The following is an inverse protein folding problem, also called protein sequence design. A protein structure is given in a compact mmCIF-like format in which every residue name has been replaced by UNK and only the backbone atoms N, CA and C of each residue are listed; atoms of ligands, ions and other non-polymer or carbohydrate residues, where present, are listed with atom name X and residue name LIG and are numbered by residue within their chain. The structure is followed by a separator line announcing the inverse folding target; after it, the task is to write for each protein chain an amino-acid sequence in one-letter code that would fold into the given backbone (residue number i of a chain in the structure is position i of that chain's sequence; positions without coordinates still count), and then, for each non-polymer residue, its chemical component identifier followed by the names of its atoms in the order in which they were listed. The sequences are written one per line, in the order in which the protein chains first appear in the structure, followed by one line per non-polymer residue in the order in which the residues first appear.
data_IF_278688120951
#
_entry.id   IF_278688120951
#
_cell.length_a   1.000
_cell.length_b   1.000
_cell.length_c   1.000
_cell.angle_alpha   90.00
_cell.angle_beta   90.00
_cell.angle_gamma   90.00
#
_symmetry.space_group_name_H-M   'P 1'
#
loop_
_entity.id
_entity.type
_entity.pdbx_description
1 polymer ?
#
# COMPACT_ATOMS: atom_id res chain seq x y z
N UNK A 1 -1.78 -21.19 11.09
CA UNK A 1 -0.23 -20.35 12.07
C UNK A 1 0.33 -18.95 10.98
N UNK A 2 1.14 -19.05 9.81
CA UNK A 2 1.07 -18.28 8.94
C UNK A 2 0.65 -17.37 8.36
N UNK A 3 -0.74 -17.67 7.69
CA UNK A 3 -1.85 -17.33 6.89
C UNK A 3 -2.46 -15.88 8.49
N UNK A 4 -2.52 -16.17 9.36
CA UNK A 4 -3.03 -15.33 10.34
C UNK A 4 -1.98 -14.31 10.54
N UNK A 5 -0.68 -14.14 10.24
CA UNK A 5 0.18 -12.87 10.56
C UNK A 5 0.40 -12.04 9.41
N UNK A 6 0.04 -12.79 8.24
CA UNK A 6 -0.06 -12.13 6.84
C UNK A 6 -1.46 -11.72 7.21
N UNK A 7 -2.19 -11.86 6.91
CA UNK A 7 -3.75 -10.65 7.27
C UNK A 7 -3.20 -10.04 8.41
N UNK A 8 -2.54 -10.11 9.78
CA UNK A 8 -2.64 -9.10 10.65
C UNK A 8 -1.68 -7.65 10.16
N UNK A 9 -0.64 -8.60 9.46
CA UNK A 9 -0.07 -7.48 8.62
C UNK A 9 -0.62 -6.24 7.65
N UNK A 10 -1.27 -7.10 6.82
CA UNK A 10 -2.30 -6.77 5.78
C UNK A 10 -3.05 -5.32 6.68
N UNK A 11 -3.94 -6.30 7.73
CA UNK A 11 -4.79 -5.10 8.50
C UNK A 11 -4.32 -3.90 8.83
N UNK A 12 -3.02 -3.96 9.60
CA UNK A 12 -2.21 -3.17 10.30
C UNK A 12 -2.08 -2.20 8.95
N UNK A 13 -1.32 -2.54 7.85
CA UNK A 13 -1.05 -1.81 6.56
C UNK A 13 -2.00 -0.97 6.18
N UNK A 14 -3.59 -1.44 6.41
CA UNK A 14 -4.45 -1.01 5.59
C UNK A 14 -4.90 0.18 6.51
N UNK A 15 -4.83 -0.12 8.47
CA UNK A 15 -4.87 1.28 8.75
C UNK A 15 -4.27 1.91 9.09
N UNK A 16 -3.15 1.78 8.99
CA UNK A 16 -2.00 2.85 8.56
C UNK A 16 -1.83 3.87 7.42
N UNK A 17 -2.62 3.25 6.33
CA UNK A 17 -3.01 3.94 5.18
C UNK A 17 -4.57 4.80 5.48
N UNK A 18 -5.09 4.32 5.70
CA UNK A 18 -6.65 4.89 5.92
C UNK A 18 -6.28 6.23 7.52
N UNK A 19 -5.48 5.91 8.08
CA UNK A 19 -5.19 7.37 8.90
C UNK A 19 -4.33 8.34 8.07
N UNK A 20 -3.33 7.63 7.38
CA UNK A 20 -2.66 9.10 6.75
C UNK A 20 -3.60 9.62 5.63
N UNK A 21 -4.16 8.45 5.06
CA UNK A 21 -5.07 9.11 3.97
C UNK A 21 -6.25 10.45 4.58
N UNK A 22 -6.96 9.68 5.96
CA UNK A 22 -7.51 10.66 6.89
C UNK A 22 -6.90 12.35 7.26
N UNK A 23 -5.98 11.96 7.07
CA UNK A 23 -4.79 13.07 7.43
C UNK A 23 -4.22 14.20 6.12
N UNK A 24 -4.50 13.31 4.62
CA UNK A 24 -4.41 14.39 3.68
C UNK A 24 -5.47 14.81 3.40
N UNK A 25 -6.65 14.01 2.98
CA UNK A 25 -7.93 14.08 2.88
C UNK A 25 -7.26 14.90 1.47
N UNK A 26 -6.92 14.26 0.22
CA UNK A 26 -6.33 15.04 -0.93
C UNK A 26 -7.52 14.96 -1.66
N UNK A 27 -7.49 15.49 -2.96
CA UNK A 27 -8.14 16.06 -4.16
C UNK A 27 -7.41 16.28 -5.11
N UNK A 28 -7.68 14.72 -6.26
CA UNK A 28 -7.12 15.24 -7.89
C UNK A 28 -8.08 15.94 -8.56
N UNK A 29 -7.23 16.92 -8.88
CA UNK A 29 -8.04 17.91 -10.24
C UNK A 29 -7.25 17.80 -11.33
N UNK A 30 -7.52 16.66 -12.40
CA UNK A 30 -7.14 16.60 -13.51
C UNK A 30 -8.06 17.80 -14.73
N UNK A 31 -6.76 18.85 -14.96
CA UNK A 31 -6.93 19.62 -15.75
C UNK A 31 -6.16 19.26 -17.50
N UNK A 32 -6.74 19.15 -18.27
CA UNK A 32 -6.17 19.00 -19.61
C UNK A 32 -4.76 19.27 -20.20
N UNK A 33 -4.55 19.53 -19.21
CA UNK A 33 -2.22 19.26 -18.93
C UNK A 33 -1.77 19.57 -18.03
N UNK A 34 -2.30 19.43 -16.73
CA UNK A 34 -1.74 19.66 -15.54
C UNK A 34 -2.80 18.98 -14.29
N UNK A 35 -1.70 17.94 -13.42
CA UNK A 35 -2.44 17.36 -12.43
C UNK A 35 -2.41 18.03 -11.06
N UNK A 36 -3.68 18.80 -10.96
CA UNK A 36 -2.98 19.70 -9.64
C UNK A 36 -3.62 18.79 -8.09
N UNK A 37 -2.67 19.12 -7.21
CA UNK A 37 -3.15 17.96 -6.10
C UNK A 37 -3.56 19.24 -5.00
N UNK A 38 -4.80 18.92 -4.22
CA UNK A 38 -5.18 19.77 -3.00
C UNK A 38 -5.07 18.84 -1.95
N UNK A 39 -4.43 19.62 -0.70
CA UNK A 39 -4.76 19.06 0.45
C UNK A 39 -5.12 20.14 1.71
N UNK A 40 -6.71 19.55 1.54
CA UNK A 40 -7.53 19.60 2.80
C UNK A 40 -7.41 19.31 4.15
N UNK A 41 -6.50 17.95 3.83
CA UNK A 41 -6.32 18.03 5.46
C UNK A 41 -5.79 18.14 6.41
N UNK A 42 -5.79 17.99 8.11
CA UNK A 42 -4.73 18.51 8.80
C UNK A 42 -3.30 18.69 8.59
N UNK A 43 -2.94 17.66 7.73
CA UNK A 43 -1.40 17.22 6.91
C UNK A 43 -0.93 19.38 6.53
N UNK A 44 -2.03 19.49 5.84
CA UNK A 44 -1.96 21.40 5.41
C UNK A 44 -1.12 22.20 6.69
N UNK A 45 -1.28 21.85 8.03
CA UNK A 45 -0.78 22.62 9.22
C UNK A 45 0.88 22.21 9.35
N UNK A 46 0.90 21.17 8.64
CA UNK A 46 2.56 20.37 9.11
C UNK A 46 3.63 21.48 8.32
N UNK A 47 3.33 21.10 6.65
CA UNK A 47 4.33 21.68 5.95
C UNK A 47 3.81 20.64 4.74
N UNK A 48 3.65 21.80 3.47
CA UNK A 48 3.17 21.14 2.02
C UNK A 48 4.40 19.92 1.33
N UNK A 49 5.79 19.77 1.99
CA UNK A 49 6.47 18.74 1.85
C UNK A 49 6.22 17.53 2.41
N UNK A 50 5.53 17.62 3.81
CA UNK A 50 5.46 16.93 4.84
C UNK A 50 4.14 16.18 4.14
N UNK A 51 2.78 17.00 3.66
CA UNK A 51 1.91 16.42 3.00
C UNK A 51 2.54 15.44 1.34
N UNK A 52 3.07 16.26 0.97
CA UNK A 52 3.63 15.52 -0.53
C UNK A 52 3.87 13.51 -0.10
N UNK A 53 5.13 13.76 1.03
CA UNK A 53 5.85 12.75 1.35
C UNK A 53 4.46 12.13 2.05
N UNK A 54 3.73 12.03 2.83
CA UNK A 54 2.79 11.50 3.57
C UNK A 54 2.17 11.33 2.47
N UNK A 55 1.12 11.67 1.08
CA UNK A 55 0.41 11.08 -0.19
C UNK A 55 1.66 10.12 -1.06
N UNK A 56 2.60 10.52 -0.86
CA UNK A 56 3.42 9.34 -1.61
C UNK A 56 3.51 8.20 -0.73
N UNK A 57 3.77 8.00 0.64
CA UNK A 57 3.83 6.85 0.82
C UNK A 57 2.52 6.26 1.02
N UNK A 58 1.29 7.27 1.29
CA UNK A 58 -0.08 6.27 1.29
C UNK A 58 -0.26 5.70 0.03
N UNK A 59 0.16 6.09 -1.32
CA UNK A 59 0.32 5.00 -2.78
C UNK A 59 1.20 3.82 -2.63
N UNK A 60 2.78 4.18 -1.70
CA UNK A 60 3.08 2.83 -1.57
C UNK A 60 2.56 2.06 -1.04
N UNK A 61 2.20 2.35 0.65
CA UNK A 61 1.19 1.57 1.05
C UNK A 61 -0.26 0.33 0.78
N UNK A 62 -0.30 1.21 -0.40
CA UNK A 62 -2.04 1.09 -0.79
C UNK A 62 -1.98 0.31 -1.80
N UNK A 63 -0.51 0.05 -2.91
CA UNK A 63 0.09 -0.59 -3.74
C UNK A 63 0.05 -2.16 -2.78
N UNK A 64 1.01 -1.98 -1.70
CA UNK A 64 1.81 -3.06 -1.11
C UNK A 64 0.32 -4.00 -0.30
N UNK A 65 -0.66 -3.24 0.35
CA UNK A 65 -1.86 -3.88 0.68
C UNK A 65 -2.83 -4.73 -0.52
N UNK A 66 -2.75 -4.21 -1.65
CA UNK A 66 -3.25 -4.80 -3.24
C UNK A 66 -2.13 -6.05 -3.12
N UNK A 67 -1.38 -6.04 -3.18
CA UNK A 67 -0.42 -7.15 -3.47
C UNK A 67 -0.50 -8.23 -2.06
N UNK A 68 -0.37 -7.65 -0.60
CA UNK A 68 -1.17 -8.53 0.04
C UNK A 68 -2.31 -9.31 -0.31
N UNK A 69 -3.24 -9.02 -0.67
CA UNK A 69 -4.73 -9.13 -1.38
C UNK A 69 -4.63 -10.34 -2.13
N UNK A 70 -3.80 -9.74 -3.28
CA UNK A 70 -3.62 -10.81 -4.16
C UNK A 70 -3.22 -11.99 -3.84
N UNK A 71 -2.24 -12.03 -3.44
CA UNK A 71 -0.80 -13.37 -2.40
C UNK A 71 -1.99 -13.99 -1.70
N UNK A 72 -3.20 -13.08 -0.79
CA UNK A 72 -3.60 -14.24 0.06
C UNK A 72 -5.01 -14.86 -0.75
N UNK A 73 -5.42 -14.44 -1.72
CA UNK A 73 -6.08 -15.09 -2.85
C UNK A 73 -5.36 -16.42 -3.45
N UNK A 74 -3.83 -15.96 -3.86
CA UNK A 74 -3.25 -16.84 -4.54
C UNK A 74 -3.25 -18.30 -3.70
N UNK A 75 -2.61 -17.99 -2.57
CA UNK A 75 -2.21 -19.01 -1.28
C UNK A 75 -3.52 -19.69 -0.81
N UNK A 76 -5.06 -19.04 -0.95
CA UNK A 76 -5.86 -19.94 -0.57
C UNK A 76 -6.60 -20.75 -1.82
N UNK A 77 -6.23 -20.22 -3.25
CA UNK A 77 -6.31 -21.33 -4.54
C UNK A 77 -5.33 -21.93 -3.97
N UNK A 78 -4.32 -21.97 -3.96
CA UNK A 78 -3.27 -22.95 -4.26
C UNK A 78 -3.27 -24.26 -2.95
N UNK A 79 -3.64 -23.69 -1.59
CA UNK A 79 -3.90 -24.82 -0.41
C UNK A 79 -5.51 -25.34 -0.67
N UNK A 80 -6.41 -24.71 -2.04
CA UNK A 80 -7.06 -25.73 -2.26
C UNK A 80 -6.81 -26.99 -3.08
N UNK A 81 -6.17 -26.63 -4.15
CA UNK A 81 -5.19 -27.58 -5.02
C UNK A 81 -4.31 -28.60 -4.47
N UNK A 82 -3.65 -28.52 -3.17
CA UNK A 82 -3.16 -29.77 -2.15
C UNK A 82 -2.41 -29.09 -2.21
N UNK A 83 -1.04 -28.21 -2.59
CA UNK A 83 -0.09 -27.83 -2.38
C UNK A 83 0.19 -26.52 -1.62
N UNK A 84 1.03 -26.60 -0.41
CA UNK A 84 0.91 -25.75 0.58
C UNK A 84 2.25 -25.04 0.04
N UNK A 85 2.21 -23.45 -0.17
CA UNK A 85 3.01 -23.08 -0.51
C UNK A 85 4.03 -22.50 0.49
N UNK A 86 5.25 -22.14 0.15
CA UNK A 86 5.95 -22.01 1.39
C UNK A 86 6.22 -20.45 1.60
N UNK A 87 6.05 -19.96 2.95
CA UNK A 87 6.09 -18.55 3.46
C UNK A 87 7.30 -17.93 2.61
N UNK A 88 8.55 -18.40 2.15
CA UNK A 88 9.49 -18.00 1.48
C UNK A 88 9.37 -17.38 0.22
N UNK A 89 8.59 -17.90 -0.63
CA UNK A 89 8.13 -17.52 -1.72
C UNK A 89 6.98 -16.29 -1.55
N UNK A 90 6.64 -16.43 -1.08
CA UNK A 90 5.48 -15.81 -0.80
C UNK A 90 5.84 -14.24 0.04
N UNK A 91 6.98 -14.26 0.32
CA UNK A 91 8.05 -13.01 0.71
C UNK A 91 8.61 -12.96 0.04
N UNK A 92 9.19 -13.53 -0.85
CA UNK A 92 10.25 -12.74 -1.98
C UNK A 92 9.38 -12.52 -3.21
N UNK A 93 7.84 -12.73 -3.09
CA UNK A 93 6.72 -12.15 -4.17
C UNK A 93 6.96 -10.82 -3.79
N UNK A 94 5.94 -10.76 -2.11
CA UNK A 94 5.96 -9.30 -1.45
C UNK A 94 7.19 -8.36 -1.97
N UNK A 95 8.53 -8.90 -1.60
CA UNK A 95 9.95 -8.26 -1.79
C UNK A 95 10.17 -7.62 -3.05
N UNK A 96 9.46 -8.39 -4.49
CA UNK A 96 9.66 -8.16 -5.63
C UNK A 96 9.00 -6.87 -6.22
N UNK A 97 7.51 -7.06 -5.57
CA UNK A 97 6.43 -6.13 -6.13
C UNK A 97 7.08 -4.86 -5.08
N UNK A 98 8.01 -4.86 -3.92
CA UNK A 98 8.33 -3.75 -3.69
C UNK A 98 9.20 -2.74 -4.14
N UNK A 99 10.54 -3.44 -4.99
CA UNK A 99 11.69 -3.36 -5.37
C UNK A 99 10.93 -1.91 -6.30
N UNK A 100 9.91 -2.02 -7.57
CA UNK A 100 9.96 -1.36 -8.34
C UNK A 100 9.33 0.45 -7.89
N UNK A 101 8.66 0.43 -6.67
CA UNK A 101 8.13 1.03 -5.95
C UNK A 101 8.84 2.00 -4.80
N UNK A 102 9.82 1.65 -4.88
CA UNK A 102 11.64 1.80 -3.89
C UNK A 102 11.98 2.48 -4.18
N UNK A 103 12.10 2.21 -5.66
CA UNK A 103 12.99 2.67 -7.02
C UNK A 103 12.42 4.07 -7.35
N UNK A 104 11.42 4.05 -7.70
CA UNK A 104 10.60 4.91 -8.07
C UNK A 104 10.10 6.34 -6.97
N UNK A 105 10.70 5.81 -6.06
CA UNK A 105 10.52 6.68 -4.77
C UNK A 105 12.16 7.74 -4.51
N UNK A 106 12.87 7.58 -5.10
CA UNK A 106 14.31 8.04 -4.91
C UNK A 106 14.14 9.11 -6.15
#
# INVERSE_FOLDING_TARGET
ETYSVLLFNSAVTDFVVSVIDASTMIRMVVDQVSIVYIYSGPCSALSENACFFLYSLMLHLTMHSIALIAVSFWFRSTAVSGDTPTLLKILIICLLVISPSLALAV
#
